data_IF_366815867717
#
_entry.id   IF_366815867717
#
_cell.length_a   1.000
_cell.length_b   1.000
_cell.length_c   1.000
_cell.angle_alpha   90.00
_cell.angle_beta   90.00
_cell.angle_gamma   90.00
#
_symmetry.space_group_name_H-M   'P 1'
#
loop_
_entity.id
_entity.type
_entity.pdbx_description
1 polymer ?
#
# COMPACT_ATOMS: atom_id res chain seq x y z
N UNK A 1 -4.01 17.78 -43.65
CA UNK A 1 -4.57 16.29 -44.28
C UNK A 1 -3.39 15.58 -44.96
N UNK A 2 -2.33 16.14 -45.52
CA UNK A 2 -1.36 15.50 -45.91
C UNK A 2 -0.14 14.77 -45.17
N UNK A 3 -0.18 15.37 -43.94
CA UNK A 3 0.41 14.43 -42.85
C UNK A 3 -0.06 13.20 -41.96
N UNK A 4 -1.50 13.81 -42.06
CA UNK A 4 -2.60 12.33 -41.41
C UNK A 4 -1.97 11.21 -42.59
N UNK A 5 -2.29 11.59 -43.52
CA UNK A 5 -2.49 10.42 -44.88
C UNK A 5 -0.52 9.81 -44.65
N UNK A 6 -0.03 10.63 -44.87
CA UNK A 6 1.65 9.96 -44.29
C UNK A 6 1.29 9.13 -43.25
N UNK A 7 1.18 9.46 -41.93
CA UNK A 7 0.93 8.63 -40.98
C UNK A 7 0.59 7.25 -41.36
N UNK A 8 -0.80 6.98 -41.68
CA UNK A 8 -1.38 6.36 -42.07
C UNK A 8 -0.63 5.20 -43.06
N UNK A 9 0.55 5.13 -43.85
CA UNK A 9 1.30 4.38 -44.02
C UNK A 9 2.27 3.91 -43.63
N UNK A 10 3.02 4.64 -42.17
CA UNK A 10 3.90 4.09 -41.74
C UNK A 10 3.38 2.52 -41.12
N UNK A 11 4.72 1.56 -41.79
CA UNK A 11 4.70 0.26 -41.46
C UNK A 11 5.33 -0.34 -40.00
N UNK A 12 5.98 0.42 -39.13
CA UNK A 12 6.90 0.22 -38.40
C UNK A 12 6.60 1.36 -37.34
N UNK A 13 6.73 1.08 -35.42
CA UNK A 13 7.00 1.79 -34.58
C UNK A 13 8.13 2.60 -34.39
N UNK A 14 8.71 2.10 -34.76
CA UNK A 14 9.92 3.41 -35.24
C UNK A 14 10.03 4.49 -36.01
N UNK A 15 9.00 4.36 -37.19
CA UNK A 15 9.06 5.17 -37.89
C UNK A 15 7.79 6.37 -37.55
N UNK A 16 6.53 6.04 -36.63
CA UNK A 16 5.78 6.59 -35.92
C UNK A 16 6.34 7.19 -34.90
N UNK A 17 7.11 6.90 -34.19
CA UNK A 17 8.39 8.33 -33.27
C UNK A 17 8.99 8.95 -34.22
N UNK A 18 9.53 8.28 -34.66
CA UNK A 18 10.37 9.13 -35.74
C UNK A 18 9.74 10.26 -36.24
N UNK A 19 8.33 10.20 -36.96
CA UNK A 19 7.14 10.88 -37.20
C UNK A 19 6.81 12.11 -36.32
N UNK A 20 6.43 11.14 -34.99
CA UNK A 20 6.09 11.94 -33.69
C UNK A 20 7.49 13.47 -33.20
N UNK A 21 8.42 13.13 -33.00
CA UNK A 21 9.78 13.75 -32.78
C UNK A 21 9.82 14.59 -34.03
N UNK A 22 9.95 14.84 -35.29
CA UNK A 22 9.83 15.73 -36.48
C UNK A 22 8.75 16.71 -36.32
N UNK A 23 7.40 15.64 -36.06
CA UNK A 23 6.11 17.01 -35.75
C UNK A 23 6.23 17.55 -34.51
N UNK A 24 6.61 17.48 -33.37
CA UNK A 24 6.96 18.25 -32.26
C UNK A 24 8.14 19.37 -32.62
N UNK A 25 9.42 18.81 -33.05
CA UNK A 25 10.44 20.10 -33.49
C UNK A 25 9.98 20.81 -34.20
N UNK A 26 8.98 20.36 -35.72
CA UNK A 26 8.31 20.68 -36.52
C UNK A 26 7.31 21.90 -35.93
N UNK A 27 7.01 22.25 -34.95
CA UNK A 27 5.86 22.99 -34.11
C UNK A 27 4.17 22.58 -34.48
N UNK A 28 4.51 21.24 -35.57
CA UNK A 28 3.52 20.60 -35.82
C UNK A 28 2.61 19.22 -35.27
N UNK A 29 2.96 19.18 -34.16
CA UNK A 29 1.60 18.25 -33.35
C UNK A 29 0.78 18.92 -32.72
N UNK A 30 -0.36 18.55 -33.94
CA UNK A 30 -1.45 19.01 -33.43
C UNK A 30 -2.70 17.87 -33.03
N UNK A 31 -3.34 17.82 -31.89
CA UNK A 31 -4.38 16.88 -31.74
C UNK A 31 -5.05 16.17 -32.73
N UNK A 32 -5.36 16.47 -33.24
CA UNK A 32 -5.57 15.32 -35.08
C UNK A 32 -4.48 14.98 -35.10
N UNK A 33 -3.22 15.17 -35.29
CA UNK A 33 -2.18 14.06 -35.40
C UNK A 33 -1.36 13.10 -34.22
N UNK A 34 -1.84 13.41 -33.06
CA UNK A 34 -1.80 12.72 -32.11
C UNK A 34 -2.19 11.89 -31.87
N UNK A 35 -4.11 12.25 -32.61
CA UNK A 35 -4.60 10.92 -32.41
C UNK A 35 -4.58 10.04 -33.67
N UNK A 36 -4.16 10.43 -34.79
CA UNK A 36 -2.97 9.90 -36.08
C UNK A 36 -2.72 8.86 -35.98
N UNK A 37 -1.21 9.73 -34.91
CA UNK A 37 -0.23 8.58 -34.54
C UNK A 37 -0.06 7.63 -33.93
N UNK A 38 -1.31 7.78 -32.60
CA UNK A 38 -2.00 7.20 -31.75
C UNK A 38 -2.80 5.71 -32.16
N UNK A 39 -3.31 6.02 -33.31
CA UNK A 39 -4.62 5.02 -33.87
C UNK A 39 -3.68 4.17 -34.84
N UNK A 40 -2.59 4.84 -35.59
CA UNK A 40 -1.76 3.99 -36.46
C UNK A 40 -1.06 2.92 -35.80
N UNK A 41 -0.40 3.09 -34.15
CA UNK A 41 -0.03 2.89 -33.24
C UNK A 41 -0.98 1.36 -33.32
N UNK A 42 -1.56 1.37 -32.90
CA UNK A 42 -2.94 0.76 -32.40
C UNK A 42 -2.81 -0.25 -33.39
N UNK A 43 -3.08 0.55 -35.04
CA UNK A 43 -3.21 -0.97 -36.33
C UNK A 43 -1.89 -1.75 -35.77
N UNK A 44 -0.86 -0.91 -35.89
CA UNK A 44 0.38 -1.93 -36.18
C UNK A 44 -0.07 -3.16 -34.83
N UNK A 45 -0.31 -2.95 -33.96
CA UNK A 45 -0.04 -3.65 -32.21
C UNK A 45 -1.26 -4.52 -32.69
N UNK A 46 -2.42 -4.58 -33.26
CA UNK A 46 -3.51 -5.45 -33.35
C UNK A 46 -2.70 -6.20 -34.64
N UNK A 47 -2.14 -5.85 -35.55
CA UNK A 47 -1.45 -6.27 -36.60
C UNK A 47 -0.36 -7.79 -35.89
N UNK A 48 0.27 -7.57 -34.53
CA UNK A 48 0.96 -8.51 -33.90
C UNK A 48 0.77 -8.94 -33.01
N UNK A 49 -0.92 -8.82 -32.27
CA UNK A 49 -1.81 -9.49 -31.89
C UNK A 49 -2.28 -10.57 -32.72
N UNK A 50 -2.26 -10.58 -34.08
CA UNK A 50 -3.06 -11.62 -34.96
C UNK A 50 -2.02 -12.48 -35.76
N UNK A 51 -0.91 -11.88 -35.22
CA UNK A 51 0.49 -12.67 -35.70
C UNK A 51 0.61 -14.02 -34.90
N UNK A 52 0.37 -12.98 -33.39
CA UNK A 52 0.96 -13.77 -31.84
C UNK A 52 0.02 -15.03 -31.90
N UNK A 53 -1.48 -14.66 -32.32
CA UNK A 53 -2.80 -15.78 -32.25
C UNK A 53 -2.73 -16.79 -33.46
N UNK A 54 -1.93 -16.10 -34.43
CA UNK A 54 -2.27 -16.90 -36.12
C UNK A 54 -3.50 -17.03 -37.07
N UNK A 55 -4.00 -15.98 -36.66
CA UNK A 55 -5.53 -15.67 -37.51
C UNK A 55 -4.96 -14.23 -38.60
N UNK A 56 -6.06 -14.46 -39.55
CA UNK A 56 -5.86 -13.47 -40.31
C UNK A 56 -7.55 -12.05 -40.07
N UNK A 57 -6.62 -11.18 -41.08
CA UNK A 57 -7.55 -10.13 -40.48
C UNK A 57 -8.96 -9.96 -41.11
N UNK A 58 -8.91 -10.86 -42.62
CA UNK A 58 -10.23 -11.13 -43.04
C UNK A 58 -11.22 -12.37 -42.51
N UNK A 59 -10.94 -13.01 -41.22
CA UNK A 59 -10.88 -14.62 -40.76
C UNK A 59 -12.12 -13.76 -39.33
N UNK A 60 -11.80 -12.57 -39.23
CA UNK A 60 -12.64 -12.25 -38.35
C UNK A 60 -14.34 -11.63 -38.14
N UNK A 61 -14.84 -12.26 -37.51
CA UNK A 61 -16.37 -11.34 -36.70
C UNK A 61 -15.69 -9.83 -36.52
N UNK A 62 -16.67 -8.90 -36.66
CA UNK A 62 -17.26 -7.82 -35.97
C UNK A 62 -16.34 -7.45 -34.66
N UNK A 63 -16.94 -8.73 -33.55
CA UNK A 63 -16.72 -8.45 -32.34
C UNK A 63 -15.46 -8.98 -31.92
N UNK A 64 -14.39 -9.91 -32.94
CA UNK A 64 -13.29 -10.32 -32.16
C UNK A 64 -12.37 -9.19 -33.07
N UNK A 65 -12.67 -8.44 -33.34
CA UNK A 65 -12.13 -7.56 -34.23
C UNK A 65 -11.81 -6.30 -33.18
N UNK A 66 -12.92 -6.30 -32.24
CA UNK A 66 -12.86 -5.36 -31.21
C UNK A 66 -12.25 -5.82 -29.90
N UNK A 67 -12.57 -7.32 -29.69
CA UNK A 67 -11.74 -7.99 -28.58
C UNK A 67 -9.98 -7.76 -28.84
N UNK A 68 -9.82 -7.80 -30.52
CA UNK A 68 -8.40 -7.98 -30.90
C UNK A 68 -8.03 -6.50 -30.70
N UNK A 69 -8.53 -5.55 -31.18
CA UNK A 69 -8.39 -3.80 -30.40
C UNK A 69 -8.08 -4.21 -29.27
N UNK A 70 -8.74 -4.49 -28.67
CA UNK A 70 -8.75 -4.36 -26.99
C UNK A 70 -7.44 -5.09 -26.43
N UNK A 71 -7.23 -6.49 -26.77
CA UNK A 71 -5.73 -6.92 -26.60
C UNK A 71 -4.56 -5.93 -26.79
N UNK A 72 -4.74 -5.38 -28.38
CA UNK A 72 -3.64 -4.10 -28.69
C UNK A 72 -3.51 -3.15 -27.97
N UNK A 73 -4.64 -2.33 -28.00
CA UNK A 73 -4.18 -1.44 -26.96
C UNK A 73 -4.04 -1.61 -25.51
N UNK A 74 -4.37 -2.76 -24.79
CA UNK A 74 -3.73 -3.70 -23.77
C UNK A 74 -2.04 -3.54 -23.71
N UNK A 75 -1.81 -4.20 -24.87
CA UNK A 75 -0.45 -4.20 -25.55
C UNK A 75 0.08 -3.34 -25.64
N UNK A 76 -0.23 -2.30 -26.42
CA UNK A 76 0.34 -1.01 -26.38
C UNK A 76 1.06 0.25 -25.04
N UNK A 77 -0.51 -0.48 -24.47
CA UNK A 77 -0.11 0.52 -23.20
C UNK A 77 0.76 -0.14 -22.22
N UNK A 78 1.32 -1.59 -22.18
CA UNK A 78 1.80 -2.20 -21.32
C UNK A 78 3.52 -2.10 -21.20
N UNK A 79 4.34 -1.94 -20.59
CA UNK A 79 6.18 -1.89 -20.40
C UNK A 79 6.46 -3.58 -20.06
N UNK A 80 4.93 -4.44 -20.06
CA UNK A 80 5.44 -5.97 -19.75
C UNK A 80 4.83 -6.89 -21.26
N UNK A 81 5.37 -8.30 -21.28
CA UNK A 81 5.06 -9.10 -22.14
C UNK A 81 3.18 -9.15 -21.68
N UNK A 82 2.86 -9.38 -22.89
CA UNK A 82 1.35 -9.93 -23.10
C UNK A 82 0.87 -10.88 -22.50
N UNK A 83 0.83 -11.12 -20.94
CA UNK A 83 0.40 -12.31 -20.73
C UNK A 83 -1.03 -12.55 -21.29
N UNK A 84 -2.26 -11.53 -21.50
CA UNK A 84 -3.18 -11.87 -22.10
C UNK A 84 -3.63 -12.79 -23.16
N UNK A 85 -2.32 -12.29 -23.88
CA UNK A 85 -1.61 -13.30 -25.66
C UNK A 85 -1.49 -14.41 -25.35
N UNK A 86 -0.12 -15.21 -24.10
CA UNK A 86 -0.64 -16.44 -23.18
C UNK A 86 -1.28 -17.04 -22.78
N UNK A 87 -2.50 -16.25 -22.43
CA UNK A 87 -4.07 -16.84 -21.80
C UNK A 87 -4.75 -17.00 -22.76
N UNK A 88 -5.00 -16.53 -23.79
CA UNK A 88 -5.66 -16.37 -25.12
C UNK A 88 -5.29 -17.78 -25.74
N UNK A 89 -3.67 -17.83 -26.37
CA UNK A 89 -3.37 -19.12 -26.69
C UNK A 89 -3.51 -20.55 -26.13
N UNK A 90 -3.60 -20.54 -24.53
CA UNK A 90 -3.81 -21.73 -23.44
C UNK A 90 -5.78 -21.95 -23.81
N UNK A 91 -6.36 -21.18 -24.97
CA UNK A 91 -7.51 -21.10 -25.08
C UNK A 91 -8.16 -21.50 -26.40
N UNK A 92 -6.78 -21.98 -26.83
CA UNK A 92 -7.06 -22.25 -28.72
C UNK A 92 -7.24 -21.04 -29.14
N UNK A 93 -7.07 -19.41 -28.94
CA UNK A 93 -7.68 -18.65 -29.80
C UNK A 93 -9.27 -18.25 -29.51
N UNK A 94 -9.87 -18.96 -28.56
CA UNK A 94 -10.95 -18.60 -28.45
C UNK A 94 -11.24 -17.09 -27.86
N UNK A 95 -11.69 -16.03 -28.74
CA UNK A 95 -11.66 -14.75 -28.30
C UNK A 95 -13.25 -14.33 -27.25
N UNK A 96 -14.51 -14.52 -27.83
CA UNK A 96 -15.30 -14.87 -27.17
C UNK A 96 -15.13 -15.18 -25.93
N UNK A 97 -14.66 -16.38 -25.65
CA UNK A 97 -14.44 -17.03 -24.28
C UNK A 97 -13.84 -16.26 -23.42
N UNK A 98 -12.46 -15.72 -24.05
CA UNK A 98 -11.86 -14.98 -23.22
C UNK A 98 -12.68 -13.64 -22.94
N UNK A 99 -13.07 -13.06 -23.90
CA UNK A 99 -13.66 -11.77 -23.44
C UNK A 99 -14.86 -11.99 -21.70
N UNK A 100 -15.71 -12.91 -22.08
CA UNK A 100 -16.54 -13.58 -21.05
C UNK A 100 -16.23 -13.76 -20.01
N UNK A 101 -15.02 -14.66 -20.00
CA UNK A 101 -14.01 -15.24 -19.20
C UNK A 101 -13.65 -13.58 -18.38
N UNK A 102 -12.69 -12.55 -19.14
CA UNK A 102 -11.99 -11.67 -18.57
C UNK A 102 -13.03 -10.48 -17.36
N UNK A 103 -14.35 -10.52 -17.71
CA UNK A 103 -15.67 -9.74 -17.27
C UNK A 103 -16.00 -10.35 -16.21
N UNK A 104 -16.13 -12.05 -15.98
CA UNK A 104 -17.04 -12.57 -15.23
C UNK A 104 -16.07 -12.82 -14.05
N UNK A 105 -14.51 -12.16 -14.07
CA UNK A 105 -13.72 -12.17 -12.28
C UNK A 105 -14.07 -11.39 -12.01
N UNK A 106 -13.88 -11.57 -10.23
CA UNK A 106 -14.35 -10.41 -9.39
C UNK A 106 -13.30 -9.64 -9.55
N UNK A 107 -13.74 -8.43 -9.32
CA UNK A 107 -12.62 -7.33 -9.26
C UNK A 107 -11.98 -6.76 -10.06
N UNK A 108 -11.52 -5.07 -9.95
CA UNK A 108 -11.43 -3.88 -10.78
C UNK A 108 -10.06 -4.76 -11.55
N UNK A 109 -10.73 -4.62 -13.01
CA UNK A 109 -9.28 -4.78 -14.26
C UNK A 109 -8.13 -4.02 -14.23
N UNK A 110 -7.16 -3.91 -14.05
CA UNK A 110 -6.15 -3.10 -13.75
C UNK A 110 -6.13 -2.19 -15.73
N UNK A 111 -6.39 -3.50 -16.18
CA UNK A 111 -6.72 -2.64 -18.00
C UNK A 111 -7.99 -1.96 -18.13
N UNK A 112 -9.06 -2.13 -17.15
CA UNK A 112 -10.00 -0.80 -17.58
C UNK A 112 -9.67 0.90 -17.59
N UNK A 113 -8.55 1.10 -16.54
CA UNK A 113 -8.37 2.36 -15.93
C UNK A 113 -7.26 2.81 -17.07
N UNK A 114 -6.34 1.91 -17.00
CA UNK A 114 -4.95 2.25 -17.64
C UNK A 114 -5.26 2.35 -19.11
N UNK A 115 -6.33 2.15 -19.66
CA UNK A 115 -7.21 2.05 -21.27
C UNK A 115 -8.00 3.31 -21.45
N UNK A 116 -8.59 3.81 -20.36
CA UNK A 116 -9.03 5.08 -20.43
C UNK A 116 -8.49 5.81 -20.10
N UNK A 117 -7.59 5.96 -19.38
CA UNK A 117 -6.33 6.83 -19.43
C UNK A 117 -5.67 7.17 -20.35
N UNK A 118 -5.28 6.09 -21.03
CA UNK A 118 -4.79 6.29 -22.56
C UNK A 118 -5.46 6.24 -23.90
N UNK A 119 -6.87 7.06 -23.37
CA UNK A 119 -7.84 7.65 -24.23
C UNK A 119 -8.66 6.40 -25.33
N UNK A 120 -8.15 4.77 -24.58
CA UNK A 120 -8.83 3.74 -25.57
C UNK A 120 -9.97 2.74 -24.31
N UNK A 121 -10.72 4.05 -23.80
CA UNK A 121 -12.00 3.84 -23.41
C UNK A 121 -12.90 3.26 -23.43
N UNK A 122 -13.18 3.02 -25.21
CA UNK A 122 -14.17 2.46 -25.65
C UNK A 122 -14.31 0.26 -26.37
N UNK A 123 -12.54 0.48 -26.08
CA UNK A 123 -12.20 -0.56 -26.06
C UNK A 123 -11.92 -1.50 -24.89
N UNK A 124 -12.42 -1.19 -23.88
CA UNK A 124 -12.19 -2.01 -22.32
C UNK A 124 -13.34 -2.95 -22.74
N UNK A 125 -12.84 -4.25 -22.23
CA UNK A 125 -13.97 -5.29 -22.88
C UNK A 125 -15.25 -5.34 -22.26
N UNK A 126 -15.84 -4.50 -20.89
CA UNK A 126 -16.94 -4.38 -20.65
C UNK A 126 -17.37 -3.88 -21.12
N UNK A 127 -17.19 -2.45 -22.09
CA UNK A 127 -17.88 -2.25 -23.12
C UNK A 127 -17.92 -2.73 -24.36
N UNK A 128 -17.41 -3.79 -25.05
CA UNK A 128 -17.27 -4.72 -25.80
C UNK A 128 -18.25 -5.96 -25.39
N UNK A 129 -18.28 -6.02 -24.56
CA UNK A 129 -19.39 -7.16 -24.27
C UNK A 129 -20.47 -6.69 -24.01
N UNK A 130 -20.84 -5.48 -23.78
CA UNK A 130 -21.83 -4.55 -23.58
C UNK A 130 -22.41 -4.40 -24.89
N UNK A 131 -21.71 -4.04 -25.84
CA UNK A 131 -21.91 -3.58 -27.22
C UNK A 131 -22.14 -4.69 -28.19
N UNK A 132 -21.87 -6.34 -27.61
CA UNK A 132 -22.48 -7.14 -28.50
C UNK A 132 -23.31 -7.91 -27.88
N UNK A 133 -24.87 -7.49 -27.63
CA UNK A 133 -25.39 -8.20 -26.39
C UNK A 133 -26.09 -10.00 -27.58
N UNK A 134 -26.00 -10.36 -28.67
CA UNK A 134 -25.44 -10.78 -29.59
C UNK A 134 -24.98 -12.58 -29.59
N UNK A 135 -24.18 -11.85 -28.59
CA UNK A 135 -22.95 -12.51 -28.85
C UNK A 135 -22.34 -13.28 -27.21
N UNK A 136 -23.02 -12.00 -26.78
CA UNK A 136 -22.63 -12.28 -25.03
C UNK A 136 -23.68 -12.58 -23.87
N UNK A 137 -23.51 -13.28 -23.09
CA UNK A 137 -24.51 -14.22 -22.22
C UNK A 137 -24.89 -12.88 -21.58
N UNK A 138 -26.23 -12.98 -20.64
CA UNK A 138 -26.81 -11.98 -19.79
C UNK A 138 -25.84 -11.66 -18.78
N UNK A 139 -25.62 -12.91 -18.27
CA UNK A 139 -24.68 -12.80 -17.34
C UNK A 139 -23.25 -11.96 -17.13
N UNK A 140 -22.74 -12.26 -18.58
CA UNK A 140 -21.47 -11.67 -18.51
C UNK A 140 -21.57 -10.31 -18.95
N UNK A 141 -22.72 -9.49 -19.83
CA UNK A 141 -23.27 -8.20 -19.78
C UNK A 141 -23.64 -7.74 -18.16
N UNK A 142 -24.15 -8.46 -17.56
CA UNK A 142 -24.66 -8.17 -15.91
C UNK A 142 -23.12 -7.69 -15.51
N UNK A 143 -22.12 -8.74 -15.09
CA UNK A 143 -20.85 -8.28 -14.49
C UNK A 143 -20.00 -7.23 -15.33
N UNK A 144 -19.92 -6.82 -16.62
CA UNK A 144 -20.07 -6.32 -17.33
C UNK A 144 -20.35 -4.22 -17.08
N UNK A 145 -21.70 -4.18 -17.05
CA UNK A 145 -22.39 -3.57 -16.15
C UNK A 145 -21.87 -2.63 -14.92
N UNK A 146 -21.81 -3.82 -13.75
CA UNK A 146 -21.20 -4.05 -12.89
C UNK A 146 -19.52 -3.24 -12.42
N UNK A 147 -18.85 -3.63 -13.16
CA UNK A 147 -18.07 -2.97 -13.17
C UNK A 147 -17.39 -1.87 -14.03
N UNK A 148 -18.24 -1.59 -15.08
CA UNK A 148 -18.54 0.04 -15.60
C UNK A 148 -18.93 1.02 -14.57
N UNK A 149 -20.11 0.37 -13.61
CA UNK A 149 -20.61 1.39 -12.69
C UNK A 149 -19.21 1.69 -11.72
N UNK A 150 -19.11 0.82 -11.16
CA UNK A 150 -17.51 0.34 -9.89
C UNK A 150 -16.47 1.28 -10.59
N UNK A 151 -16.26 1.65 -11.77
CA UNK A 151 -15.11 1.82 -12.06
C UNK A 151 -15.58 3.08 -12.60
N UNK A 152 -16.50 4.02 -12.68
CA UNK A 152 -16.96 5.07 -13.26
C UNK A 152 -17.81 6.13 -12.25
N UNK A 153 -17.88 5.05 -11.06
CA UNK A 153 -18.01 5.81 -9.99
C UNK A 153 -16.77 6.53 -8.98
N UNK A 154 -15.30 5.15 -9.12
CA UNK A 154 -14.28 5.85 -9.01
C UNK A 154 -13.09 6.74 -9.58
N UNK A 155 -13.78 7.20 -10.90
CA UNK A 155 -13.32 8.51 -11.93
C UNK A 155 -14.48 9.66 -11.36
N UNK A 156 -15.42 9.27 -11.29
CA UNK A 156 -16.15 11.13 -10.51
C UNK A 156 -16.33 11.07 -9.20
N UNK A 157 -15.31 10.17 -8.16
CA UNK A 157 -15.07 10.75 -7.11
C UNK A 157 -13.55 11.25 -7.39
N UNK A 158 -12.73 11.11 -8.35
CA UNK A 158 -11.70 11.59 -8.61
C UNK A 158 -11.84 13.10 -9.38
N UNK A 159 -12.56 13.15 -10.15
CA UNK A 159 -13.15 14.60 -10.69
C UNK A 159 -13.93 15.35 -10.21
N UNK A 160 -14.46 15.54 -9.00
CA UNK A 160 -15.53 16.29 -8.85
C UNK A 160 -14.92 17.43 -7.87
N UNK A 161 -13.80 17.04 -7.08
CA UNK A 161 -13.32 17.89 -6.12
C UNK A 161 -13.94 17.64 -4.52
N UNK A 162 -15.13 16.75 -4.90
CA UNK A 162 -15.86 16.77 -3.74
C UNK A 162 -15.46 15.72 -2.19
N UNK A 163 -15.27 16.19 -1.23
CA UNK A 163 -14.47 15.79 -0.18
C UNK A 163 -15.16 14.42 -0.45
N UNK A 164 -14.04 13.60 -0.54
CA UNK A 164 -14.40 11.68 -0.26
C UNK A 164 -15.41 11.25 0.46
N UNK A 165 -16.41 10.24 -0.02
CA UNK A 165 -17.63 9.95 0.74
C UNK A 165 -17.02 8.90 1.54
N UNK A 166 -17.81 8.48 2.68
CA UNK A 166 -17.91 7.18 3.38
C UNK A 166 -17.80 6.24 2.68
N UNK A 167 -17.55 5.17 2.76
CA UNK A 167 -18.18 3.60 1.98
C UNK A 167 -19.12 3.09 2.73
N UNK A 168 -20.22 2.37 1.71
CA UNK A 168 -20.84 1.43 2.52
C UNK A 168 -20.78 1.00 4.55
N UNK A 169 -19.47 0.75 4.24
CA UNK A 169 -19.10 0.42 5.53
C UNK A 169 -18.46 1.42 6.29
N UNK A 170 -18.88 2.60 6.46
CA UNK A 170 -18.34 4.11 7.06
C UNK A 170 -17.13 4.18 7.18
N UNK A 171 -16.05 3.87 6.40
CA UNK A 171 -14.82 3.49 6.14
C UNK A 171 -14.57 4.50 5.02
N UNK A 172 -12.76 5.12 4.54
CA UNK A 172 -12.97 5.90 3.83
C UNK A 172 -11.75 5.47 2.96
N UNK A 173 -11.71 5.79 1.55
CA UNK A 173 -10.29 4.66 0.93
C UNK A 173 -9.20 5.97 1.17
N UNK A 174 -8.43 5.22 1.95
CA UNK A 174 -6.90 5.96 1.61
C UNK A 174 -6.54 6.70 0.62
N UNK A 175 -6.32 5.96 -0.25
CA UNK A 175 -6.35 6.25 -2.00
C UNK A 175 -7.64 7.26 -2.70
N UNK A 176 -8.46 7.73 -2.39
CA UNK A 176 -9.33 8.72 -2.76
C UNK A 176 -8.69 9.83 -1.74
N UNK A 177 -8.66 9.48 -0.43
CA UNK A 177 -8.07 11.04 0.45
C UNK A 177 -6.83 11.32 0.04
N UNK A 178 -5.69 10.44 -0.60
CA UNK A 178 -4.57 11.07 -1.31
C UNK A 178 -4.83 11.96 -2.16
N UNK A 179 -5.59 11.62 -3.24
CA UNK A 179 -6.25 12.43 -4.26
C UNK A 179 -6.18 13.37 -4.12
N UNK A 180 -6.95 13.72 -2.98
CA UNK A 180 -7.73 15.18 -2.67
C UNK A 180 -6.26 16.31 -2.19
N UNK A 181 -5.31 15.33 -1.75
CA UNK A 181 -3.99 16.59 -1.39
C UNK A 181 -3.03 16.14 -2.33
N UNK A 182 -3.32 15.76 -3.81
CA UNK A 182 -2.66 15.90 -4.60
C UNK A 182 -1.64 14.51 -5.35
N UNK A 183 -1.58 13.39 -4.18
CA UNK A 183 -0.96 12.18 -4.27
C UNK A 183 -2.10 11.02 -5.24
N UNK A 184 -1.02 10.89 -6.21
CA UNK A 184 -2.03 10.22 -7.30
C UNK A 184 -0.93 8.70 -7.56
N UNK A 185 -1.58 7.42 -7.14
CA UNK A 185 -0.89 5.90 -7.88
C UNK A 185 -0.75 6.07 -9.27
N UNK A 186 0.60 5.75 -9.79
CA UNK A 186 0.98 5.47 -11.24
C UNK A 186 0.31 4.39 -11.68
N UNK A 187 0.09 2.98 -10.49
CA UNK A 187 -0.97 2.34 -11.03
C UNK A 187 -1.79 1.67 -9.89
N UNK A 188 -3.11 1.38 -10.15
CA UNK A 188 -3.98 0.49 -9.12
C UNK A 188 -3.40 -0.33 -7.51
N UNK A 189 -2.41 -1.15 -8.02
CA UNK A 189 -2.37 -2.00 -7.11
C UNK A 189 -0.75 -1.61 -6.35
N UNK A 190 -0.39 -0.47 -6.20
CA UNK A 190 0.87 -0.14 -5.75
C UNK A 190 0.65 0.37 -4.42
N UNK A 191 1.24 0.52 -3.19
CA UNK A 191 1.18 0.61 -2.40
C UNK A 191 1.89 2.09 -2.04
N UNK A 192 2.30 3.04 -3.04
CA UNK A 192 2.68 4.24 -2.73
C UNK A 192 2.05 5.04 -3.59
N UNK A 193 2.07 6.19 -3.80
CA UNK A 193 1.60 7.50 -4.17
C UNK A 193 2.45 8.37 -4.29
N UNK A 194 2.31 9.25 -5.84
CA UNK A 194 3.31 10.01 -5.97
C UNK A 194 2.77 11.11 -5.94
N UNK A 195 3.39 12.58 -5.56
CA UNK A 195 3.03 14.07 -5.67
C UNK A 195 4.04 14.61 -6.30
N UNK A 196 4.58 15.13 -7.34
CA UNK A 196 5.62 15.92 -8.10
C UNK A 196 6.46 14.86 -7.28
N UNK A 197 7.69 15.81 -6.69
CA UNK A 197 9.27 14.71 -6.42
C UNK A 197 8.66 14.19 -5.01
N UNK A 198 7.44 13.86 -4.68
CA UNK A 198 7.08 13.67 -3.12
C UNK A 198 6.82 12.13 -3.63
N UNK A 199 6.96 11.13 -2.39
CA UNK A 199 6.43 9.81 -2.58
C UNK A 199 5.86 9.88 -1.13
N UNK A 200 4.47 8.93 -1.25
CA UNK A 200 3.96 8.41 0.07
C UNK A 200 3.59 7.12 0.13
N UNK A 201 3.83 6.14 1.22
CA UNK A 201 4.13 4.74 1.24
C UNK A 201 2.59 4.46 1.96
N UNK A 202 1.80 3.33 1.62
CA UNK A 202 1.04 2.87 2.20
C UNK A 202 1.05 1.53 3.26
N UNK A 203 1.04 1.77 4.54
CA UNK A 203 1.06 0.53 4.88
C UNK A 203 0.11 0.29 6.19
N UNK A 204 0.26 -0.62 6.82
CA UNK A 204 -1.09 -0.81 8.26
C UNK A 204 -0.44 -0.36 9.32
N UNK A 205 -1.94 0.07 10.05
CA UNK A 205 -1.36 0.52 11.31
C UNK A 205 -0.49 -0.36 12.29
N UNK A 206 -0.53 -2.19 11.94
CA UNK A 206 0.21 -2.72 12.85
C UNK A 206 1.46 -2.53 12.52
N UNK A 207 1.88 -2.24 11.50
CA UNK A 207 3.27 -2.02 10.57
C UNK A 207 4.06 -0.79 11.57
N UNK A 208 3.39 0.08 12.47
CA UNK A 208 3.72 1.54 13.29
C UNK A 208 4.02 1.09 14.57
N UNK A 209 5.06 1.92 15.02
CA UNK A 209 5.07 2.06 16.68
C UNK A 209 5.14 3.58 16.92
N UNK A 210 4.04 4.15 16.58
CA UNK A 210 3.31 5.35 17.50
C UNK A 210 4.05 6.09 18.39
N UNK A 211 4.26 4.82 19.47
CA UNK A 211 5.09 5.42 21.34
C UNK A 211 6.36 5.59 20.66
N UNK A 212 7.25 5.22 19.92
CA UNK A 212 8.84 5.19 19.61
C UNK A 212 9.00 5.59 18.21
N UNK A 213 7.66 6.14 17.56
CA UNK A 213 8.02 6.98 15.87
C UNK A 213 8.38 6.55 15.32
N UNK A 214 8.32 5.04 15.15
CA UNK A 214 9.04 4.29 13.79
C UNK A 214 7.81 3.68 13.06
N UNK A 215 8.27 3.11 12.30
CA UNK A 215 7.58 2.09 11.32
C UNK A 215 8.50 1.25 10.58
N UNK A 216 7.76 -0.02 9.94
CA UNK A 216 8.28 -0.76 9.68
C UNK A 216 7.60 -0.87 8.07
N UNK A 217 8.90 0.13 7.35
CA UNK A 217 8.44 0.53 5.78
C UNK A 217 8.75 -0.65 4.90
N UNK A 218 9.15 -2.19 5.57
CA UNK A 218 9.76 -3.17 4.32
C UNK A 218 9.65 -4.14 4.77
N UNK A 219 8.91 -5.30 5.39
CA UNK A 219 9.43 -6.95 5.89
C UNK A 219 10.11 -7.34 4.51
N UNK A 220 11.24 -8.17 5.45
CA UNK A 220 11.62 -9.11 4.34
C UNK A 220 10.79 -10.81 4.88
N UNK A 221 10.75 -11.35 3.59
CA UNK A 221 10.21 -12.25 3.34
C UNK A 221 11.16 -13.58 2.98
N UNK A 222 11.75 -14.03 3.28
CA UNK A 222 12.69 -14.83 2.84
C UNK A 222 12.61 -15.57 1.28
N UNK A 223 11.23 -16.02 1.34
CA UNK A 223 10.44 -17.23 0.36
C UNK A 223 9.75 -16.10 -0.71
N UNK A 224 9.30 -14.97 -0.52
CA UNK A 224 8.29 -14.59 -1.39
C UNK A 224 8.58 -13.33 -2.91
N UNK A 225 8.64 -14.36 -3.81
CA UNK A 225 9.05 -14.00 -5.16
C UNK A 225 8.08 -12.73 -6.16
N UNK A 226 7.28 -12.73 -5.33
CA UNK A 226 6.36 -12.13 -6.03
C UNK A 226 6.89 -10.41 -6.88
N UNK A 227 6.69 -10.21 -7.97
CA UNK A 227 7.60 -8.87 -8.13
C UNK A 227 7.12 -7.47 -7.97
N UNK A 228 5.65 -7.38 -6.77
CA UNK A 228 5.48 -6.73 -6.13
C UNK A 228 6.69 -5.86 -5.04
N UNK A 229 7.12 -7.01 -4.28
CA UNK A 229 8.50 -7.12 -3.09
C UNK A 229 9.61 -6.55 -4.04
N UNK A 230 10.05 -6.83 -5.02
CA UNK A 230 10.68 -6.02 -6.26
C UNK A 230 10.72 -4.45 -6.45
N UNK A 231 9.87 -3.98 -6.49
CA UNK A 231 8.98 -2.69 -6.60
C UNK A 231 9.44 -1.80 -5.71
N UNK A 232 8.56 -2.43 -4.28
CA UNK A 232 8.67 -1.81 -3.31
C UNK A 232 10.12 -1.40 -2.86
N UNK A 233 10.99 -2.90 -2.23
CA UNK A 233 12.56 -2.60 -2.27
C UNK A 233 13.05 -1.72 -3.00
N UNK A 234 12.73 -1.96 -3.98
CA UNK A 234 13.67 -0.21 -5.16
C UNK A 234 12.84 1.01 -4.82
N UNK A 235 11.64 1.15 -4.36
CA UNK A 235 11.29 2.29 -3.72
C UNK A 235 12.09 2.89 -2.89
N UNK A 236 12.09 2.64 -1.87
CA UNK A 236 12.96 2.54 -0.45
C UNK A 236 14.43 2.65 -0.62
N UNK A 237 15.15 2.03 -1.24
CA UNK A 237 16.55 1.97 -1.72
C UNK A 237 16.31 3.79 -2.47
N UNK A 238 15.50 4.05 -3.58
CA UNK A 238 15.28 5.23 -4.67
C UNK A 238 14.60 6.51 -3.08
N UNK A 239 14.30 6.08 -2.44
CA UNK A 239 14.03 7.22 -0.91
C UNK A 239 15.23 7.54 -0.20
N UNK A 240 16.16 6.39 0.36
CA UNK A 240 16.97 6.58 0.35
C UNK A 240 18.36 7.64 0.10
N UNK A 241 18.53 7.02 -1.46
CA UNK A 241 19.09 7.32 -1.99
C UNK A 241 18.84 8.70 -2.73
N UNK A 242 18.01 9.34 -1.93
CA UNK A 242 17.48 10.84 -2.26
C UNK A 242 16.93 11.32 -3.62
N UNK A 243 16.17 10.69 -3.98
CA UNK A 243 15.33 10.85 -5.62
C UNK A 243 14.29 11.44 -5.04
N UNK A 244 13.88 12.02 -3.90
CA UNK A 244 12.45 12.25 -3.53
C UNK A 244 13.11 13.52 -2.45
N UNK A 245 12.00 14.28 -2.63
CA UNK A 245 12.00 15.93 -2.26
C UNK A 245 11.53 15.90 -0.98
N UNK A 246 10.38 14.98 -0.57
CA UNK A 246 10.06 14.02 0.70
C UNK A 246 9.18 13.05 0.60
N UNK A 247 9.77 12.13 1.74
CA UNK A 247 9.01 10.84 2.11
C UNK A 247 8.06 10.44 3.05
N UNK A 248 7.01 10.14 2.77
CA UNK A 248 5.91 10.35 3.68
C UNK A 248 5.34 8.56 3.77
N UNK A 249 4.36 8.30 4.98
CA UNK A 249 4.14 7.09 5.09
C UNK A 249 2.66 7.22 5.51
N UNK A 250 1.34 6.77 5.06
CA UNK A 250 0.42 6.59 5.65
C UNK A 250 -0.55 5.35 6.53
N UNK A 251 -0.99 5.13 7.50
CA UNK A 251 -1.41 4.18 8.34
C UNK A 251 -2.65 3.91 7.98
N UNK A 252 -3.22 2.59 7.43
CA UNK A 252 -4.67 2.41 7.74
C UNK A 252 -4.83 0.91 7.80
N UNK A 253 -6.41 1.16 7.97
CA UNK A 253 -6.91 -0.32 8.29
C UNK A 253 -7.46 -1.08 7.38
N UNK A 254 -7.43 -2.82 7.65
CA UNK A 254 -7.26 -3.17 6.49
C UNK A 254 -9.03 -3.59 6.00
N UNK A 255 -9.18 -3.57 4.70
CA UNK A 255 -10.77 -3.24 4.39
C UNK A 255 -11.13 -5.31 4.16
N UNK A 256 -12.35 -5.12 3.35
CA UNK A 256 -13.02 -6.57 3.34
C UNK A 256 -12.33 -7.02 1.93
N UNK A 257 -11.59 -6.33 1.20
CA UNK A 257 -10.71 -6.80 0.05
C UNK A 257 -9.56 -6.57 -0.05
N UNK A 258 -8.64 -6.19 0.95
CA UNK A 258 -7.46 -6.29 1.54
C UNK A 258 -7.00 -5.06 1.16
N UNK A 259 -7.78 -3.66 0.54
CA UNK A 259 -7.34 -2.63 0.53
C UNK A 259 -7.17 -1.70 1.94
N UNK A 260 -6.90 -0.85 1.74
CA UNK A 260 -6.40 0.01 3.15
C UNK A 260 -7.45 1.59 3.30
N UNK A 261 -8.31 1.38 4.34
CA UNK A 261 -9.15 2.29 4.86
C UNK A 261 -8.86 2.78 6.13
N UNK A 262 -9.18 4.16 5.68
CA UNK A 262 -9.30 5.06 6.81
C UNK A 262 -10.49 5.31 7.65
N UNK A 263 -10.73 5.23 8.86
CA UNK A 263 -11.99 5.58 9.83
C UNK A 263 -12.59 7.12 9.87
N UNK A 264 -11.66 7.66 9.27
CA UNK A 264 -12.12 9.25 9.34
C UNK A 264 -11.55 9.65 7.71
N UNK A 265 -12.19 10.85 7.26
CA UNK A 265 -11.94 11.66 6.35
C UNK A 265 -10.54 12.50 6.93
N UNK A 266 -10.65 12.45 7.82
CA UNK A 266 -9.17 13.17 8.28
C UNK A 266 -8.00 12.01 8.28
N UNK A 267 -7.25 12.21 7.49
CA UNK A 267 -6.07 11.52 7.25
C UNK A 267 -4.05 12.15 7.45
N UNK A 268 -3.79 11.51 8.15
CA UNK A 268 -2.12 11.99 8.63
C UNK A 268 -1.59 11.34 8.11
N UNK A 269 -0.27 12.13 7.60
CA UNK A 269 1.06 11.49 6.57
C UNK A 269 2.04 11.84 7.71
N UNK A 270 2.89 10.87 7.83
CA UNK A 270 4.06 10.72 8.67
C UNK A 270 5.01 10.78 7.72
N UNK A 271 6.00 11.68 7.71
CA UNK A 271 7.84 11.75 7.77
C UNK A 271 8.25 11.22 7.99
N UNK A 272 8.97 10.50 7.14
CA UNK A 272 9.76 9.27 7.29
C UNK A 272 10.81 9.83 6.97
N UNK A 273 12.05 9.29 8.04
CA UNK A 273 13.64 9.75 8.46
C UNK A 273 14.16 8.38 8.99
N UNK A 274 15.69 8.88 8.34
CA UNK A 274 16.75 7.93 10.00
C UNK A 274 16.20 6.29 8.89
N UNK A 275 16.29 6.36 7.99
CA UNK A 275 16.08 4.50 7.22
C UNK A 275 17.28 3.63 8.07
N UNK A 276 16.83 2.49 8.79
CA UNK A 276 17.61 1.58 9.40
C UNK A 276 17.03 0.27 8.59
N UNK A 277 18.30 -0.48 8.48
CA UNK A 277 17.76 -2.43 7.87
C UNK A 277 18.53 -3.16 8.90
N UNK A 278 17.32 -3.77 9.21
CA UNK A 278 17.76 -4.57 10.37
C UNK A 278 17.41 -6.39 10.31
N UNK A 279 18.53 -7.47 9.80
CA UNK A 279 17.84 -8.57 9.67
C UNK A 279 17.42 -8.75 8.29
N UNK A 280 17.33 -7.29 6.92
CA UNK A 280 16.71 -6.98 5.93
C UNK A 280 15.29 -6.19 5.74
N UNK A 281 14.48 -6.02 6.80
CA UNK A 281 13.70 -5.55 7.33
C UNK A 281 14.21 -3.72 6.92
N UNK A 282 13.58 -2.98 6.70
CA UNK A 282 13.54 -1.83 6.75
C UNK A 282 12.87 -0.89 7.67
N UNK A 283 13.17 -0.30 8.19
CA UNK A 283 12.71 0.98 9.29
C UNK A 283 12.91 1.93 8.96
N UNK A 284 12.14 3.18 9.43
CA UNK A 284 11.58 4.34 9.56
C UNK A 284 11.57 5.38 10.60
N UNK A 285 12.08 6.21 11.10
CA UNK A 285 11.82 7.02 11.75
C UNK A 285 10.59 7.53 11.62
N UNK A 286 9.53 8.05 12.09
CA UNK A 286 7.89 8.88 11.54
C UNK A 286 7.72 9.71 12.49
N UNK A 287 7.43 10.82 12.08
CA UNK A 287 6.75 11.76 12.34
C UNK A 287 5.37 12.57 11.91
N UNK A 288 4.78 12.91 12.85
CA UNK A 288 3.31 13.45 12.11
C UNK A 288 3.78 14.69 11.16
N UNK A 289 3.97 14.74 10.14
CA UNK A 289 3.29 15.87 8.99
C UNK A 289 1.77 16.44 9.41
N UNK A 290 1.69 17.70 9.64
CA UNK A 290 0.77 18.32 9.24
C UNK A 290 0.11 18.10 8.14
N UNK A 291 -0.36 17.47 7.14
CA UNK A 291 -0.81 17.84 5.84
C UNK A 291 -1.87 19.31 6.28
N UNK A 292 -1.11 20.33 5.97
CA UNK A 292 -1.98 21.78 5.92
C UNK A 292 -3.13 21.71 4.67
N UNK A 293 -4.15 21.54 5.22
CA UNK A 293 -5.61 21.85 4.35
C UNK A 293 -5.77 23.22 4.58
N UNK A 294 -4.66 24.05 3.71
CA UNK A 294 -5.53 25.99 3.93
C UNK A 294 -6.39 25.31 2.75
N UNK A 295 -8.10 25.59 3.89
CA UNK A 295 -9.14 26.23 3.30
C UNK A 295 -10.45 25.49 3.30
N UNK A 296 -10.49 24.44 4.86
CA UNK A 296 -11.84 24.02 5.12
C UNK A 296 -12.35 25.04 6.93
N UNK A 297 -12.98 25.50 6.76
CA UNK A 297 -13.13 26.80 8.11
C UNK A 297 -13.91 25.64 8.85
N UNK A 298 -13.22 26.05 10.12
CA UNK A 298 -13.64 24.97 11.29
C UNK A 298 -14.87 25.37 11.47
N UNK A 299 -16.20 24.32 11.94
CA UNK A 299 -17.16 24.25 12.55
C UNK A 299 -16.62 24.21 14.22
N UNK A 300 -17.72 25.28 14.97
CA UNK A 300 -17.84 25.82 15.79
C UNK A 300 -17.00 24.54 17.11
N UNK A 301 -16.25 25.47 17.96
CA UNK A 301 -16.29 24.54 19.07
C UNK A 301 -17.79 24.19 20.12
N UNK A 302 -18.29 23.12 20.06
CA UNK A 302 -19.21 22.37 20.77
C UNK A 302 -19.50 20.90 19.98
N UNK A 303 -18.70 19.95 20.47
CA UNK A 303 -19.04 18.22 20.15
C UNK A 303 -18.85 17.62 21.65
N UNK A 304 -19.45 17.14 22.77
CA UNK A 304 -18.89 16.21 23.59
C UNK A 304 -18.42 15.30 22.85
N UNK A 305 -17.47 14.52 23.26
CA UNK A 305 -16.91 13.43 22.60
C UNK A 305 -18.09 12.15 23.00
N UNK A 306 -18.65 11.72 21.76
CA UNK A 306 -19.72 10.09 21.63
C UNK A 306 -18.89 8.86 22.19
N UNK A 307 -19.33 8.15 23.64
CA UNK A 307 -18.81 7.17 24.39
C UNK A 307 -18.42 6.25 23.21
N UNK A 308 -17.06 5.63 24.01
CA UNK A 308 -16.50 4.38 23.35
C UNK A 308 -17.11 3.25 23.60
N UNK A 309 -17.04 2.46 22.92
CA UNK A 309 -17.21 1.36 22.51
C UNK A 309 -16.24 0.26 22.22
N UNK A 310 -15.66 -0.71 23.04
CA UNK A 310 -14.20 -1.24 23.23
C UNK A 310 -14.48 -2.26 22.61
N UNK A 311 -13.01 -2.92 21.68
CA UNK A 311 -13.14 -4.73 21.82
C UNK A 311 -12.56 -5.19 23.22
N UNK A 312 -12.85 -6.56 23.63
CA UNK A 312 -13.01 -6.81 24.64
C UNK A 312 -11.77 -7.68 24.40
N UNK A 313 -10.57 -7.19 24.41
CA UNK A 313 -9.46 -7.21 25.46
C UNK A 313 -10.06 -8.08 26.66
N UNK A 314 -9.72 -8.96 27.06
CA UNK A 314 -9.61 -9.29 29.17
C UNK A 314 -9.77 -7.67 29.38
N UNK A 315 -10.37 -7.58 29.93
CA UNK A 315 -10.26 -6.20 31.40
C UNK A 315 -9.53 -7.13 32.58
N UNK A 316 -8.29 -6.28 32.32
CA UNK A 316 -7.46 -6.62 33.35
C UNK A 316 -8.03 -5.65 34.36
N UNK A 317 -8.92 -5.85 35.17
CA UNK A 317 -9.32 -4.69 36.03
C UNK A 317 -8.36 -3.99 36.80
N UNK A 318 -7.27 -4.58 37.32
CA UNK A 318 -6.17 -4.03 38.09
C UNK A 318 -4.94 -3.88 37.54
N UNK A 319 -4.56 -3.57 35.91
CA UNK A 319 -3.61 -3.71 35.43
C UNK A 319 -3.27 -2.28 36.04
N UNK A 320 -3.86 -1.08 36.01
CA UNK A 320 -3.90 0.28 36.15
C UNK A 320 -3.32 0.56 37.89
N UNK A 321 -4.44 -1.00 38.80
CA UNK A 321 -3.79 -0.57 40.08
C UNK A 321 -2.70 -0.85 40.09
N UNK A 322 -2.10 -2.19 40.07
CA UNK A 322 -1.00 -2.79 39.93
C UNK A 322 0.12 -2.15 39.10
N UNK A 323 0.28 -1.75 38.14
CA UNK A 323 0.80 -0.31 37.61
C UNK A 323 1.49 0.39 38.70
N UNK A 324 0.20 1.30 39.29
CA UNK A 324 0.72 2.16 40.18
C UNK A 324 1.06 1.57 41.50
N UNK A 325 0.68 0.39 42.07
CA UNK A 325 1.08 0.15 43.09
C UNK A 325 2.41 -0.23 42.67
N UNK A 326 3.09 -1.12 41.67
CA UNK A 326 4.55 -1.14 41.41
C UNK A 326 5.14 0.45 41.13
N UNK A 327 4.95 1.38 40.76
CA UNK A 327 5.30 2.96 40.57
C UNK A 327 5.60 3.11 42.03
N UNK A 328 4.99 2.73 42.89
CA UNK A 328 5.06 3.27 44.87
C UNK A 328 6.35 2.51 45.16
N UNK A 329 6.14 1.26 45.29
CA UNK A 329 6.60 0.29 45.50
C UNK A 329 8.58 0.76 45.25
N UNK A 330 8.77 0.71 43.71
CA UNK A 330 9.44 1.32 42.85
C UNK A 330 10.27 2.73 43.12
N UNK A 331 9.33 3.39 43.91
CA UNK A 331 9.68 5.17 43.57
C UNK A 331 9.42 5.49 42.02
N UNK A 332 8.90 4.76 41.45
CA UNK A 332 8.80 5.37 39.74
C UNK A 332 10.28 4.82 39.20
N UNK A 333 11.03 4.06 39.65
CA UNK A 333 12.71 3.66 39.04
C UNK A 333 12.27 2.03 38.76
N UNK A 334 12.93 1.67 37.50
CA UNK A 334 13.20 0.90 36.89
C UNK A 334 14.21 -0.27 37.95
N UNK A 335 13.82 -1.46 39.10
CA UNK A 335 14.31 -1.99 39.56
C UNK A 335 15.59 -2.12 39.66
N UNK A 336 16.26 -2.61 37.78
CA UNK A 336 17.35 -2.93 37.32
C UNK A 336 18.59 -1.84 36.86
N UNK A 337 18.10 -0.76 36.85
CA UNK A 337 18.78 0.77 35.81
C UNK A 337 18.57 1.68 36.40
N UNK A 338 17.62 1.73 37.58
CA UNK A 338 17.26 3.21 38.18
C UNK A 338 16.87 4.08 37.07
N UNK A 339 16.42 3.87 36.01
CA UNK A 339 15.15 4.51 35.34
C UNK A 339 13.94 5.31 35.63
N UNK A 340 14.19 6.74 35.76
CA UNK A 340 13.14 7.13 35.90
C UNK A 340 11.87 7.72 35.52
N UNK A 341 12.14 7.69 34.02
CA UNK A 341 11.70 8.16 32.73
C UNK A 341 10.27 7.02 32.94
N UNK A 342 8.77 7.37 33.13
CA UNK A 342 8.10 6.64 33.39
C UNK A 342 7.41 5.99 32.30
N UNK A 343 7.26 7.25 31.40
CA UNK A 343 6.93 6.23 29.32
C UNK A 343 7.79 4.92 29.49
N UNK A 344 9.00 5.17 29.72
CA UNK A 344 9.73 3.91 29.76
C UNK A 344 9.68 2.75 30.21
N UNK A 345 8.49 2.60 31.62
CA UNK A 345 8.84 1.97 32.98
C UNK A 345 7.52 1.05 32.18
N UNK A 346 7.61 -0.29 32.07
CA UNK A 346 6.74 -1.41 32.10
C UNK A 346 6.42 -1.87 33.82
N UNK A 347 5.36 -2.21 34.21
CA UNK A 347 4.80 -3.36 35.13
C UNK A 347 4.80 -4.92 34.90
N UNK A 348 5.54 -5.71 35.31
CA UNK A 348 6.05 -6.94 34.73
C UNK A 348 5.74 -7.86 36.08
N UNK A 349 4.48 -9.01 35.76
CA UNK A 349 4.67 -10.23 36.48
C UNK A 349 6.23 -10.66 36.40
N UNK A 350 6.33 -11.31 37.99
CA UNK A 350 7.10 -12.44 37.98
C UNK A 350 7.13 -13.36 38.02
N UNK A 351 8.38 -14.30 37.19
CA UNK A 351 7.85 -15.31 36.59
C UNK A 351 6.95 -16.59 37.65
N UNK A 352 6.00 -16.90 37.32
CA UNK A 352 5.19 -18.07 37.79
C UNK A 352 3.50 -17.55 38.33
N UNK A 353 4.09 -15.84 38.56
CA UNK A 353 2.85 -15.06 38.69
C UNK A 353 1.81 -15.19 37.36
N UNK A 354 0.62 -15.00 37.63
CA UNK A 354 -0.58 -14.59 36.67
C UNK A 354 -1.81 -13.83 37.28
N UNK A 355 -1.77 -13.05 36.37
CA UNK A 355 -2.69 -11.99 36.34
C UNK A 355 -4.19 -12.58 36.72
N UNK A 356 -4.38 -13.27 35.27
CA UNK A 356 -5.62 -14.38 35.72
C UNK A 356 -5.97 -14.87 36.18
N UNK A 357 -5.20 -15.37 37.51
CA UNK A 357 -5.01 -16.27 38.47
C UNK A 357 -5.45 -15.01 39.76
N UNK A 358 -5.50 -13.86 39.65
CA UNK A 358 -5.20 -12.96 41.04
C UNK A 358 -4.07 -12.66 41.33
N UNK A 359 -2.88 -12.60 40.54
CA UNK A 359 -1.92 -12.33 41.40
C UNK A 359 -1.19 -11.13 40.55
N UNK A 360 -1.83 -10.08 41.34
CA UNK A 360 -2.31 -8.09 41.20
C UNK A 360 -0.90 -7.62 41.99
N UNK A 361 -1.25 -8.17 43.01
CA UNK A 361 -0.31 -7.61 44.68
C UNK A 361 1.22 -6.84 43.85
N UNK A 362 1.44 -5.73 44.50
CA UNK A 362 2.93 -5.12 44.23
C UNK A 362 4.25 -6.10 44.47
N UNK A 363 3.99 -7.22 45.15
CA UNK A 363 5.14 -8.13 45.71
C UNK A 363 4.50 -9.54 44.41
N UNK A 364 3.42 -9.30 43.38
CA UNK A 364 3.49 -10.31 42.51
C UNK A 364 4.42 -9.38 40.58
N UNK A 365 5.27 -8.50 41.38
CA UNK A 365 5.47 -7.74 40.06
C UNK A 365 7.00 -6.88 40.25
N UNK A 366 7.66 -6.31 39.52
CA UNK A 366 8.80 -5.12 39.13
C UNK A 366 8.43 -4.53 38.26
N UNK A 367 9.08 -3.32 38.60
CA UNK A 367 8.88 -2.30 37.73
C UNK A 367 10.47 -2.04 36.83
N UNK A 368 9.73 -2.56 35.67
CA UNK A 368 11.20 -2.43 34.74
C UNK A 368 11.19 -1.52 33.46
N UNK A 369 12.21 -1.50 32.74
CA UNK A 369 12.00 -0.77 31.48
C UNK A 369 11.72 -1.61 30.43
N UNK A 370 10.77 -1.14 29.60
CA UNK A 370 9.84 -2.19 28.68
C UNK A 370 10.75 -3.14 27.57
N UNK A 371 12.58 -2.80 27.60
CA UNK A 371 13.15 -3.56 27.16
C UNK A 371 13.47 -5.11 27.66
N UNK A 372 13.52 -4.55 29.32
CA UNK A 372 14.08 -5.62 30.21
C UNK A 372 12.70 -6.54 30.77
N UNK A 373 11.78 -5.62 30.89
CA UNK A 373 10.31 -6.85 30.88
C UNK A 373 10.15 -7.56 29.84
N UNK A 374 9.94 -7.25 28.79
CA UNK A 374 10.44 -7.89 27.19
C UNK A 374 11.56 -9.08 27.25
N UNK A 375 12.76 -8.90 28.04
CA UNK A 375 13.31 -9.85 28.00
C UNK A 375 13.40 -10.91 29.15
N UNK A 376 12.82 -9.99 30.59
CA UNK A 376 12.33 -11.23 31.85
C UNK A 376 10.78 -12.29 31.31
N UNK A 377 9.93 -11.42 30.68
CA UNK A 377 8.85 -12.68 30.05
C UNK A 377 9.31 -13.67 28.77
N UNK A 378 10.05 -12.81 28.35
CA UNK A 378 10.44 -14.10 26.91
C UNK A 378 11.99 -15.00 27.65
N UNK A 379 11.76 -15.12 29.12
CA UNK A 379 13.01 -15.96 29.43
C UNK A 379 14.94 -15.98 29.43
N UNK A 380 15.07 -14.37 28.33
CA UNK A 380 16.35 -14.23 28.43
C UNK A 380 17.27 -13.47 29.81
N UNK A 381 16.66 -13.00 30.26
CA UNK A 381 17.03 -12.41 32.00
C UNK A 381 16.26 -13.57 33.10
N UNK A 382 17.48 -13.57 33.96
CA UNK A 382 16.72 -14.18 35.35
C UNK A 382 16.74 -12.95 36.66
N UNK A 383 16.03 -13.57 37.49
CA UNK A 383 16.39 -12.35 38.98
C UNK A 383 16.75 -13.39 39.53
N UNK A 384 17.30 -13.42 40.89
CA UNK A 384 17.34 -13.68 42.51
C UNK A 384 16.22 -13.47 42.84
N UNK A 385 16.30 -13.67 44.27
CA UNK A 385 15.49 -13.36 45.06
C UNK A 385 15.11 -11.81 45.55
N UNK A 386 16.75 -11.23 45.61
CA UNK A 386 16.55 -9.80 45.40
C UNK A 386 16.03 -9.45 44.55
N UNK A 387 15.66 -9.56 43.77
CA UNK A 387 15.24 -9.08 42.36
C UNK A 387 16.16 -8.10 41.36
N UNK A 388 17.59 -8.93 41.60
CA UNK A 388 18.51 -8.50 41.08
C UNK A 388 18.89 -9.17 39.64
N UNK A 389 19.68 -8.69 38.65
CA UNK A 389 19.80 -9.23 37.39
C UNK A 389 21.27 -10.56 37.84
N UNK A 390 20.45 -11.56 37.57
CA UNK A 390 21.33 -13.26 38.11
C UNK A 390 22.09 -13.87 36.80
N UNK A 391 21.13 -13.62 35.75
CA UNK A 391 21.46 -14.10 34.42
C UNK A 391 20.87 -13.89 33.40
N UNK A 392 21.84 -13.51 32.11
CA UNK A 392 21.56 -13.11 30.97
C UNK A 392 22.15 -14.10 30.31
N UNK A 393 21.07 -14.52 28.97
CA UNK A 393 21.31 -15.16 28.29
C UNK A 393 22.42 -14.55 27.20
N UNK A 394 23.10 -15.36 26.42
CA UNK A 394 24.69 -14.84 25.97
C UNK A 394 24.13 -14.14 24.27
N UNK A 395 22.93 -13.95 23.61
CA UNK A 395 22.10 -13.36 22.50
C UNK A 395 22.38 -11.58 23.12
N UNK A 396 21.98 -11.62 24.23
CA UNK A 396 21.48 -10.24 24.97
C UNK A 396 22.81 -9.82 25.93
N UNK A 397 24.08 -10.71 26.09
CA UNK A 397 25.21 -10.09 27.15
C UNK A 397 25.47 -8.99 26.93
N UNK A 398 25.74 -8.64 25.46
CA UNK A 398 26.42 -7.19 25.41
C UNK A 398 25.82 -6.44 25.40
N UNK A 399 23.94 -6.47 25.82
CA UNK A 399 23.19 -5.19 26.17
C UNK A 399 23.47 -5.05 27.72
N UNK A 400 23.01 -6.03 27.83
CA UNK A 400 22.78 -6.11 29.52
C UNK A 400 23.94 -7.06 30.60
N UNK A 401 24.84 -7.50 30.18
CA UNK A 401 25.60 -8.07 30.75
C UNK A 401 26.51 -7.78 31.83
N UNK A 402 26.90 -6.22 32.05
CA UNK A 402 27.16 -5.21 32.11
C UNK A 402 26.08 -4.98 33.74
N UNK A 403 25.16 -5.02 33.70
CA UNK A 403 23.98 -4.76 34.87
C UNK A 403 24.06 -6.29 35.71
N UNK A 404 24.97 -7.63 35.64
CA UNK A 404 24.78 -9.01 36.15
C UNK A 404 25.55 -8.56 37.82
N UNK A 405 24.24 -8.92 38.89
CA UNK A 405 24.72 -8.54 40.40
C UNK A 405 26.20 -9.37 40.60
N UNK A 406 27.40 -8.77 40.51
CA UNK A 406 28.68 -9.16 41.17
C UNK A 406 29.64 -8.69 40.34
N UNK A 407 29.71 -7.15 39.42
CA UNK A 407 30.71 -6.88 38.82
C UNK A 407 31.12 -5.48 39.35
N UNK A 408 31.42 -5.48 40.78
CA UNK A 408 31.86 -4.22 40.77
C UNK A 408 32.92 -3.45 39.89
N UNK A 409 33.11 -2.44 39.67
CA UNK A 409 34.10 -1.81 39.22
C UNK A 409 35.06 -1.59 39.91
N UNK A 410 36.01 -2.78 39.34
CA UNK A 410 37.51 -2.18 40.01
C UNK A 410 38.14 -1.44 38.94
N UNK A 411 37.77 0.03 39.48
CA UNK A 411 37.95 1.28 39.21
C UNK A 411 39.94 1.19 39.23
N UNK A 412 39.75 1.64 37.64
CA UNK A 412 41.40 2.49 36.91
C UNK A 412 42.04 3.25 38.66
N UNK A 413 43.79 2.58 38.84
CA UNK A 413 44.32 3.51 39.14
C UNK A 413 45.83 2.78 38.44
#
# INVERSE_FOLDING_TARGET
MEIIERIRRLTTLEDIETMRDNAERAQLLTPDIEVALRDRTLDLYVARVLDAIGREPASLQAVEADVIAGLAALWMTSNRPNYSIRALLKRKSDLIQFASDTVSKPGKSDGYRRLVEKGFGHLVFERIVIAHPEVFSETARAFARSRLEEAERDNDEDASGRAPTAQANGRYSTNALLKTIGFHKSVPHEWYALRRDEIVHLAWVEDADFQQSYALVFERKDEDRRPTYTHWRKNVQRIMDGEYSAAYIVFGYRGPKNENQQLSNEMVLYRMSNFQEIGGDVYASITAASASIDGIAKPDAAVTPPERKYALAPVRPEQAAFRRALFERFDGRCAITGCQIAQLLDAAHLPGRNWSAGDNDAEDGILLRADRHWALDSGLIRLDAQLRLAWVSPVIHGLYGHLLAGKTNEAAD
#
